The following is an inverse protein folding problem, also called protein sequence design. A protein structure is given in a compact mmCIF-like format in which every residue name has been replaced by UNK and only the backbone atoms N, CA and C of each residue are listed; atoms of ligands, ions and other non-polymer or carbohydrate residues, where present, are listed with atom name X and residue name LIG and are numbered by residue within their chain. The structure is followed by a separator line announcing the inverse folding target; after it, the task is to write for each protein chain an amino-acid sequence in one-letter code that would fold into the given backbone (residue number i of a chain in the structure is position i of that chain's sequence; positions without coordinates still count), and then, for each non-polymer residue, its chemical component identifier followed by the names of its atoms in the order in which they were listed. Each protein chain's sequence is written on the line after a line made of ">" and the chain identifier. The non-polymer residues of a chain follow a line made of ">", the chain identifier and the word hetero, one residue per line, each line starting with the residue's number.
data_IF_396043237282
#
_entry.id   IF_396043237282
#
_cell.length_a   1.000
_cell.length_b   1.000
_cell.length_c   1.000
_cell.angle_alpha   90.00
_cell.angle_beta   90.00
_cell.angle_gamma   90.00
#
_symmetry.space_group_name_H-M   'P 1'
#
loop_
_entity.id
_entity.type
_entity.pdbx_description
1 polymer ?
#
# COMPACT_ATOMS: atom_id res chain seq x y z
N UNK A 1 -7.19 -14.49 36.13
CA UNK A 1 -5.80 -14.59 35.52
C UNK A 1 -6.59 -13.34 34.12
N UNK A 2 -6.62 -12.09 34.82
CA UNK A 2 -7.18 -11.05 33.23
C UNK A 2 -5.79 -11.49 31.95
N UNK A 3 -6.25 -11.74 31.11
CA UNK A 3 -5.59 -11.74 29.65
C UNK A 3 -5.22 -10.33 29.38
N UNK A 4 -4.06 -9.94 29.87
CA UNK A 4 -3.99 -8.89 28.79
C UNK A 4 -3.71 -8.72 27.26
N UNK A 5 -4.96 -8.11 26.95
CA UNK A 5 -5.43 -8.23 25.53
C UNK A 5 -4.27 -7.32 24.94
N UNK A 6 -3.23 -7.16 24.29
CA UNK A 6 -2.45 -6.50 23.77
C UNK A 6 -3.03 -5.83 22.19
N UNK A 7 -3.45 -4.50 22.53
CA UNK A 7 -3.85 -3.83 21.78
C UNK A 7 -2.94 -2.92 20.78
N UNK A 8 -2.92 -2.51 19.63
CA UNK A 8 -2.21 -1.59 18.70
C UNK A 8 -3.14 -0.92 18.25
N UNK A 9 -2.87 0.27 18.33
CA UNK A 9 -4.15 1.39 17.94
C UNK A 9 -2.97 2.74 17.00
N UNK A 10 -3.02 2.46 16.00
CA UNK A 10 -2.60 3.42 15.16
C UNK A 10 -3.05 4.00 14.35
N UNK A 11 -4.49 4.29 14.19
CA UNK A 11 -5.57 4.71 13.54
C UNK A 11 -5.50 6.08 13.26
N UNK A 12 -5.42 7.30 12.11
CA UNK A 12 -5.52 8.41 12.02
C UNK A 12 -3.89 9.09 11.47
N UNK A 13 -2.91 8.02 11.40
CA UNK A 13 -1.19 8.28 11.31
C UNK A 13 -0.74 8.45 10.18
N UNK A 14 -0.48 9.32 9.58
CA UNK A 14 0.61 9.71 8.06
C UNK A 14 1.15 8.09 7.73
N UNK A 15 0.41 7.09 8.03
CA UNK A 15 1.03 5.48 7.61
C UNK A 15 0.64 4.88 5.69
N UNK A 16 1.86 5.00 5.02
CA UNK A 16 1.85 4.75 3.97
C UNK A 16 1.81 3.12 3.28
N UNK A 17 2.92 2.62 4.58
CA UNK A 17 3.49 1.53 3.93
C UNK A 17 3.58 0.39 5.39
N UNK A 18 3.30 -0.78 5.48
CA UNK A 18 3.32 -1.30 6.27
C UNK A 18 4.43 -2.56 5.90
N UNK A 19 5.80 -2.74 6.63
CA UNK A 19 6.80 -3.62 6.50
C UNK A 19 6.63 -5.18 6.23
N UNK A 20 7.83 -5.55 6.41
CA UNK A 20 8.10 -7.40 6.81
C UNK A 20 7.56 -7.15 8.14
N UNK A 21 7.08 -8.36 8.31
CA UNK A 21 7.07 -8.74 10.12
C UNK A 21 6.68 -7.24 10.94
N UNK A 22 5.95 -6.94 10.60
CA UNK A 22 6.03 -5.12 11.55
C UNK A 22 4.73 -5.72 12.70
N UNK A 23 3.96 -6.54 12.88
CA UNK A 23 2.97 -6.97 14.05
C UNK A 23 3.89 -8.47 14.47
N UNK A 24 4.26 -7.84 15.88
CA UNK A 24 4.69 -8.88 17.02
C UNK A 24 4.02 -10.05 17.19
N UNK A 25 4.27 -11.24 17.82
CA UNK A 25 3.66 -11.91 18.39
C UNK A 25 2.64 -11.54 20.06
N UNK A 26 1.16 -12.01 20.03
CA UNK A 26 0.65 -11.41 21.34
C UNK A 26 -0.01 -10.54 21.18
N UNK A 27 -0.26 -9.70 19.93
CA UNK A 27 -1.24 -8.59 19.56
C UNK A 27 -2.37 -9.40 18.98
N UNK A 28 -3.57 -8.57 19.54
CA UNK A 28 -5.10 -9.01 19.52
C UNK A 28 -5.94 -8.32 18.56
N UNK A 29 -5.71 -6.89 18.91
CA UNK A 29 -6.30 -5.80 17.88
C UNK A 29 -5.41 -4.69 17.15
N UNK A 30 -5.22 -4.74 16.20
CA UNK A 30 -4.35 -3.62 15.35
C UNK A 30 -5.69 -2.53 14.77
N UNK A 31 -5.87 -1.71 15.36
CA UNK A 31 -6.25 -0.13 14.49
C UNK A 31 -5.68 0.39 13.73
N UNK A 32 -5.59 0.27 12.33
CA UNK A 32 -4.87 1.20 11.33
C UNK A 32 -5.51 2.00 9.92
N UNK A 33 -7.50 1.89 10.37
CA UNK A 33 -8.20 2.77 9.78
C UNK A 33 -7.30 4.29 9.94
N UNK A 34 -7.90 5.22 8.53
CA UNK A 34 -7.76 6.73 8.41
C UNK A 34 -5.90 6.69 8.51
N UNK A 35 -5.43 5.87 7.57
CA UNK A 35 -3.66 5.93 8.10
C UNK A 35 -3.38 6.23 6.56
N UNK A 36 -3.97 6.21 5.95
CA UNK A 36 -3.38 6.65 4.03
C UNK A 36 -2.56 5.26 3.37
N UNK A 37 -3.04 4.17 3.69
CA UNK A 37 -2.14 2.98 3.54
C UNK A 37 -2.20 2.21 2.28
N UNK A 38 -1.11 2.60 1.84
CA UNK A 38 -1.01 2.07 0.06
C UNK A 38 -0.57 0.93 -0.46
N UNK A 39 0.74 0.23 0.90
CA UNK A 39 1.13 -0.98 0.31
C UNK A 39 1.03 -1.86 1.68
N UNK A 40 0.98 -2.92 1.86
CA UNK A 40 1.17 -3.91 2.95
C UNK A 40 1.56 -4.80 2.43
N UNK A 41 3.44 -4.99 3.02
CA UNK A 41 3.89 -5.99 2.67
C UNK A 41 3.31 -7.33 2.68
N UNK A 42 3.41 -8.17 1.97
CA UNK A 42 2.84 -9.74 1.79
C UNK A 42 3.55 -10.28 3.49
N UNK A 43 4.52 -10.49 3.82
CA UNK A 43 5.06 -11.02 5.09
C UNK A 43 4.48 -10.09 6.56
N UNK A 44 3.97 -9.03 6.18
CA UNK A 44 3.69 -8.09 7.52
C UNK A 44 3.18 -8.67 8.66
N UNK A 45 2.08 -9.80 8.44
CA UNK A 45 1.50 -10.61 9.52
C UNK A 45 2.36 -12.05 10.00
N UNK A 46 2.87 -12.33 9.26
CA UNK A 46 3.35 -13.55 9.57
C UNK A 46 3.67 -14.02 10.90
N UNK A 47 4.32 -13.11 11.74
CA UNK A 47 4.57 -13.74 13.09
C UNK A 47 3.27 -13.26 14.14
N UNK A 48 1.91 -13.04 13.42
CA UNK A 48 0.77 -12.27 13.96
C UNK A 48 -0.32 -13.10 14.31
N UNK A 49 -0.48 -14.28 14.75
CA UNK A 49 -1.41 -15.79 14.12
C UNK A 49 -2.63 -15.44 15.18
N UNK A 50 -2.10 -14.30 16.60
CA UNK A 50 -2.91 -14.09 17.54
C UNK A 50 -3.85 -13.00 17.47
N UNK A 51 -3.61 -12.04 16.45
CA UNK A 51 -4.41 -11.08 15.93
C UNK A 51 -5.64 -11.26 15.34
N UNK A 52 -7.01 -11.05 16.02
CA UNK A 52 -8.73 -11.30 16.11
C UNK A 52 -9.12 -10.68 15.35
N UNK A 53 -8.82 -9.12 15.56
CA UNK A 53 -9.43 -7.67 15.21
C UNK A 53 -7.94 -6.46 14.46
N UNK A 54 -8.59 -6.46 13.22
CA UNK A 54 -7.39 -5.99 12.27
C UNK A 54 -8.83 -4.66 11.60
N UNK A 55 -8.71 -3.41 11.75
CA UNK A 55 -9.26 -2.42 11.21
C UNK A 55 -7.94 -1.63 9.74
N UNK A 56 -8.51 -1.70 8.75
CA UNK A 56 -8.00 -1.47 7.07
C UNK A 56 -8.69 -0.60 6.69
N UNK A 57 -9.97 -0.02 7.10
CA UNK A 57 -11.05 0.94 6.28
C UNK A 57 -10.42 2.42 6.29
N UNK A 58 -10.81 2.64 5.55
CA UNK A 58 -11.04 4.48 4.95
C UNK A 58 -9.00 4.36 4.99
N UNK A 59 -8.46 3.89 3.95
CA UNK A 59 -6.90 3.92 3.36
C UNK A 59 -7.26 3.93 1.87
N UNK A 60 -5.98 3.67 0.93
CA UNK A 60 -5.72 3.89 -0.16
C UNK A 60 -5.18 2.42 -0.65
N UNK A 61 -5.63 1.67 -0.21
CA UNK A 61 -5.61 0.27 -0.73
C UNK A 61 -5.97 0.15 -2.01
N UNK A 62 -5.43 -0.29 -2.95
CA UNK A 62 -6.31 -0.62 -4.24
C UNK A 62 -6.58 -2.48 -4.54
N UNK A 63 -5.44 -3.37 -4.22
CA UNK A 63 -5.58 -4.68 -3.88
C UNK A 63 -4.87 -5.17 -2.67
N UNK A 64 -4.87 -6.38 -2.55
CA UNK A 64 -4.26 -6.98 -1.37
C UNK A 64 -3.41 -8.38 -1.87
N UNK A 65 -2.52 -8.37 -1.43
CA UNK A 65 -1.30 -9.60 -1.92
C UNK A 65 -2.37 -10.86 -1.57
N UNK A 66 -2.23 -11.78 -2.48
CA UNK A 66 -2.31 -12.97 -2.29
C UNK A 66 -1.99 -13.77 -0.53
N UNK A 67 -3.05 -14.16 -0.17
CA UNK A 67 -2.81 -14.88 1.17
C UNK A 67 -2.62 -13.92 2.13
N UNK A 68 -2.47 -12.75 2.17
CA UNK A 68 -2.21 -11.81 3.17
C UNK A 68 -2.55 -11.69 4.55
N UNK A 69 -3.60 -12.30 4.53
CA UNK A 69 -4.32 -12.92 5.73
C UNK A 69 -4.57 -13.88 6.13
N UNK A 70 -4.04 -15.08 5.76
CA UNK A 70 -3.81 -16.60 5.66
C UNK A 70 -2.75 -16.89 7.03
N UNK A 71 -2.31 -16.15 7.96
CA UNK A 71 -1.23 -16.48 8.84
C UNK A 71 -2.83 -16.16 10.10
N UNK A 72 -3.36 -14.96 9.65
CA UNK A 72 -4.55 -14.86 10.79
C UNK A 72 -5.30 -15.98 10.57
N UNK A 73 -5.99 -16.84 11.56
CA UNK A 73 -6.50 -17.33 11.18
C UNK A 73 -8.14 -17.07 11.98
N UNK A 74 -9.18 -16.94 11.61
CA UNK A 74 -10.31 -16.46 11.97
C UNK A 74 -11.39 -17.89 11.82
N UNK A 75 -12.16 -17.67 13.29
CA UNK A 75 -13.16 -18.88 13.28
C UNK A 75 -14.48 -18.59 13.10
N UNK A 76 -14.44 -17.42 13.00
CA UNK A 76 -15.81 -16.57 12.42
C UNK A 76 -16.95 -16.31 14.21
N UNK A 77 -15.81 -16.32 15.27
CA UNK A 77 -16.42 -15.54 16.24
C UNK A 77 -16.89 -14.20 16.41
N UNK A 78 -18.03 -13.34 16.82
CA UNK A 78 -18.73 -13.03 16.73
C UNK A 78 -17.78 -11.81 17.35
N UNK A 79 -16.51 -11.62 17.93
CA UNK A 79 -15.23 -10.39 18.45
C UNK A 79 -14.21 -10.43 17.40
N UNK A 80 -14.06 -11.63 16.32
CA UNK A 80 -13.37 -11.30 15.66
C UNK A 80 -14.14 -10.51 14.58
N UNK A 81 -13.21 -9.76 13.93
CA UNK A 81 -13.60 -8.49 12.98
C UNK A 81 -12.06 -8.22 11.93
N UNK A 82 -12.61 -8.41 10.19
CA UNK A 82 -11.58 -7.61 9.74
C UNK A 82 -12.51 -6.78 8.92
N UNK A 83 -11.83 -5.24 8.89
CA UNK A 83 -12.59 -4.22 8.60
C UNK A 83 -11.94 -3.65 7.04
N UNK A 84 -12.17 -3.76 5.72
CA UNK A 84 -11.42 -3.42 4.85
C UNK A 84 -12.53 -2.55 3.85
N UNK A 85 -13.57 -1.79 4.00
CA UNK A 85 -14.43 -1.08 3.41
C UNK A 85 -13.96 0.32 3.62
N UNK A 86 -14.10 1.05 2.28
CA UNK A 86 -13.84 2.73 1.80
C UNK A 86 -11.93 2.03 2.00
N UNK A 87 -11.85 1.69 0.94
CA UNK A 87 -10.73 1.84 0.11
C UNK A 87 -10.72 1.66 -1.08
N UNK A 88 -10.03 2.19 -2.02
CA UNK A 88 -10.50 2.46 -3.21
C UNK A 88 -10.05 1.22 -4.55
N UNK A 89 -10.75 -0.26 -3.99
CA UNK A 89 -10.13 -1.35 -4.42
C UNK A 89 -10.36 -1.72 -6.06
N UNK A 90 -9.71 -2.09 -6.80
CA UNK A 90 -9.66 -2.12 -7.92
C UNK A 90 -9.84 -3.69 -8.38
N UNK A 91 -11.06 -3.98 -8.53
CA UNK A 91 -11.48 -5.62 -8.89
C UNK A 91 -10.94 -6.03 -10.10
N UNK A 92 -9.94 -6.14 -9.99
CA UNK A 92 -9.22 -6.70 -11.39
C UNK A 92 -8.54 -7.91 -11.18
N UNK A 93 -7.69 -8.41 -12.25
CA UNK A 93 -7.23 -9.83 -11.75
C UNK A 93 -6.36 -9.97 -10.48
N UNK A 94 -5.78 -8.91 -10.01
CA UNK A 94 -5.41 -8.64 -8.49
C UNK A 94 -6.04 -9.04 -7.56
N UNK A 95 -7.11 -9.41 -7.56
CA UNK A 95 -8.05 -9.28 -6.90
C UNK A 95 -8.91 -10.85 -6.56
N UNK A 96 -8.20 -11.41 -7.67
CA UNK A 96 -9.42 -12.80 -7.87
C UNK A 96 -8.83 -13.87 -6.80
N UNK A 97 -7.92 -14.59 -6.03
CA UNK A 97 -7.49 -15.00 -5.19
C UNK A 97 -8.01 -14.62 -3.61
N UNK A 98 -8.24 -13.12 -3.48
CA UNK A 98 -9.13 -12.71 -2.32
C UNK A 98 -11.00 -12.72 -2.42
N UNK A 99 -11.07 -12.41 -3.48
CA UNK A 99 -12.24 -12.75 -4.46
C UNK A 99 -13.15 -14.29 -3.53
N UNK A 100 -12.03 -15.19 -4.79
CA UNK A 100 -11.99 -16.47 -4.22
C UNK A 100 -11.70 -17.32 -2.89
N UNK A 101 -11.62 -16.38 -1.82
CA UNK A 101 -11.66 -16.55 -0.32
C UNK A 101 -12.67 -16.29 0.33
N UNK A 102 -13.08 -14.83 -0.20
CA UNK A 102 -14.65 -14.24 0.42
C UNK A 102 -15.92 -15.94 0.01
N UNK A 103 -15.51 -16.00 -1.32
CA UNK A 103 -16.43 -17.21 -1.52
C UNK A 103 -16.58 -18.33 -0.52
N UNK A 104 -15.12 -18.95 -0.14
CA UNK A 104 -14.50 -20.30 0.23
C UNK A 104 -14.79 -20.20 1.59
N UNK A 105 -14.37 -18.96 2.52
CA UNK A 105 -14.18 -19.10 4.05
C UNK A 105 -14.50 -17.98 4.33
N UNK A 106 -15.14 -17.29 3.65
CA UNK A 106 -16.08 -15.95 4.71
C UNK A 106 -17.31 -16.24 4.82
N UNK A 107 -17.73 -17.38 4.93
CA UNK A 107 -19.21 -17.68 4.83
C UNK A 107 -19.80 -17.78 6.62
N UNK A 108 -19.36 -17.54 7.62
CA UNK A 108 -19.31 -16.81 8.72
C UNK A 108 -18.32 -16.03 9.32
N UNK A 109 -17.92 -15.29 8.94
CA UNK A 109 -17.19 -14.09 9.21
C UNK A 109 -17.96 -12.45 9.15
N UNK A 110 -18.15 -12.08 10.16
CA UNK A 110 -18.65 -10.62 9.86
C UNK A 110 -17.71 -9.67 9.28
N UNK A 111 -17.46 -9.71 7.51
CA UNK A 111 -16.40 -9.05 7.27
C UNK A 111 -17.40 -8.01 6.67
N UNK A 112 -17.28 -6.50 6.58
CA UNK A 112 -18.02 -5.74 6.17
C UNK A 112 -17.72 -5.40 4.36
N UNK A 113 -18.60 -5.37 3.72
CA UNK A 113 -19.09 -5.48 2.23
C UNK A 113 -17.76 -4.62 1.65
N UNK A 114 -16.73 -4.82 0.78
CA UNK A 114 -16.08 -4.63 -0.28
C UNK A 114 -16.12 -4.20 -1.27
N UNK A 115 -16.69 -3.30 -1.88
CA UNK A 115 -17.04 -2.74 -3.12
C UNK A 115 -15.85 -2.10 -3.76
N UNK A 116 -15.88 -2.26 -4.94
CA UNK A 116 -15.13 -2.18 -6.12
C UNK A 116 -15.53 -0.41 -6.71
N UNK A 117 -14.12 -0.16 -6.59
CA UNK A 117 -13.97 1.55 -6.94
C UNK A 117 -13.52 1.10 -7.66
N UNK A 118 -12.86 0.33 -8.89
CA UNK A 118 -12.23 0.21 -10.34
C UNK A 118 -12.44 -1.26 -10.49
N UNK A 119 -12.61 -1.86 -11.92
CA UNK A 119 -12.60 -0.62 -12.82
C UNK A 119 -14.31 0.33 -13.04
N UNK A 120 -14.68 0.84 -13.52
CA UNK A 120 -15.96 1.83 -14.21
C UNK A 120 -17.02 0.84 -13.99
N UNK A 121 -16.81 -0.34 -14.97
CA UNK A 121 -18.00 -1.48 -15.13
C UNK A 121 -18.10 -2.03 -14.19
N UNK A 122 -17.65 -2.26 -12.62
CA UNK A 122 -17.54 -2.82 -11.59
C UNK A 122 -17.66 -1.91 -10.54
N UNK A 123 -17.56 -0.60 -10.25
CA UNK A 123 -18.18 0.39 -9.94
C UNK A 123 -18.97 0.41 -8.77
N UNK A 124 -19.29 0.24 -7.42
CA UNK A 124 -20.20 -0.15 -6.45
C UNK A 124 -20.58 -1.23 -6.30
N UNK A 125 -19.88 -2.60 -7.01
CA UNK A 125 -20.73 -3.84 -6.62
C UNK A 125 -19.25 -4.60 -5.61
N UNK A 126 -20.40 -5.33 -5.36
CA UNK A 126 -19.72 -6.11 -3.63
C UNK A 126 -18.81 -6.88 -4.39
N UNK A 127 -17.61 -7.26 -4.44
CA UNK A 127 -16.60 -8.44 -4.47
C UNK A 127 -16.74 -9.59 -4.86
N UNK A 128 -18.13 -10.02 -3.41
CA UNK A 128 -17.95 -11.11 -3.35
C UNK A 128 -19.05 -11.68 -4.55
N UNK A 129 -19.82 -10.54 -5.17
CA UNK A 129 -20.80 -10.86 -6.01
C UNK A 129 -20.20 -10.69 -7.36
N UNK A 130 -19.32 -10.10 -7.67
CA UNK A 130 -18.23 -10.56 -8.99
C UNK A 130 -17.83 -11.68 -9.10
N UNK A 131 -18.22 -12.40 -10.34
CA UNK A 131 -17.73 -13.67 -10.99
C UNK A 131 -16.20 -13.54 -11.24
N UNK A 132 -15.22 -14.44 -10.68
CA UNK A 132 -14.08 -14.46 -10.36
C UNK A 132 -13.57 -14.28 -11.83
N UNK A 133 -14.37 -14.61 -13.10
CA UNK A 133 -14.16 -14.50 -14.36
C UNK A 133 -14.60 -13.28 -14.87
N UNK A 134 -15.12 -12.55 -14.31
CA UNK A 134 -14.60 -10.68 -14.59
C UNK A 134 -13.49 -9.89 -14.00
N UNK A 135 -13.13 -10.59 -12.77
CA UNK A 135 -11.79 -9.96 -12.65
C UNK A 135 -10.58 -10.07 -13.05
N UNK A 136 -10.32 -9.18 -14.47
CA UNK A 136 -9.14 -9.62 -15.23
C UNK A 136 -8.39 -8.03 -15.35
N UNK A 137 -7.24 -8.11 -15.54
CA UNK A 137 -6.73 -7.31 -16.35
C UNK A 137 -6.64 -6.84 -17.48
N UNK A 138 -6.68 -5.37 -17.97
CA UNK A 138 -6.12 -4.99 -19.73
C UNK A 138 -4.80 -5.42 -19.86
N UNK A 139 -3.99 -5.95 -20.56
CA UNK A 139 -2.51 -5.87 -20.83
C UNK A 139 -2.37 -7.64 -21.55
N UNK A 140 -1.34 -7.13 -22.42
CA UNK A 140 -0.88 -8.63 -22.92
C UNK A 140 -0.19 -9.46 -22.36
N UNK A 141 0.79 -9.00 -21.59
CA UNK A 141 1.20 -9.73 -20.75
C UNK A 141 1.55 -9.35 -18.66
N UNK A 142 1.09 -10.18 -18.23
CA UNK A 142 1.36 -10.27 -16.87
C UNK A 142 2.87 -9.54 -16.60
N UNK A 143 2.86 -8.72 -15.67
CA UNK A 143 4.51 -8.68 -15.13
C UNK A 143 4.89 -8.00 -13.91
N UNK A 144 5.91 -8.26 -13.61
CA UNK A 144 5.86 -7.67 -11.83
C UNK A 144 6.58 -6.13 -12.78
N UNK A 145 6.21 -5.34 -11.74
CA UNK A 145 7.01 -3.83 -11.28
C UNK A 145 8.44 -4.09 -12.15
N UNK A 146 8.69 -2.90 -13.17
CA UNK A 146 10.01 -2.85 -13.29
C UNK A 146 10.07 -1.33 -13.21
N UNK A 147 11.46 -1.13 -12.83
CA UNK A 147 11.57 0.43 -12.47
C UNK A 147 12.80 1.34 -13.46
N UNK A 148 12.32 1.64 -14.23
CA UNK A 148 13.72 2.52 -15.11
C UNK A 148 13.85 3.95 -14.51
N UNK A 149 14.91 4.33 -13.79
CA UNK A 149 15.43 5.13 -12.73
C UNK A 149 16.57 5.59 -13.90
N UNK A 150 15.96 6.30 -15.24
CA UNK A 150 17.10 7.41 -16.03
C UNK A 150 17.72 8.44 -14.97
N UNK A 151 18.88 8.34 -14.86
CA UNK A 151 19.84 9.23 -13.98
C UNK A 151 19.87 8.89 -12.46
N UNK A 152 20.48 8.04 -12.19
CA UNK A 152 20.41 7.61 -10.74
C UNK A 152 20.49 9.24 -9.64
N UNK A 153 20.70 9.90 -10.34
CA UNK A 153 21.60 11.57 -9.64
C UNK A 153 20.93 12.67 -9.97
N UNK A 154 19.92 13.43 -9.54
CA UNK A 154 19.46 14.39 -10.07
C UNK A 154 20.26 15.20 -9.07
N UNK A 155 20.88 16.44 -9.89
CA UNK A 155 21.30 17.86 -9.46
C UNK A 155 21.02 19.10 -9.53
N UNK A 156 20.15 19.96 -8.21
CA UNK A 156 19.57 21.06 -8.13
C UNK A 156 20.60 22.26 -7.24
N UNK A 157 19.59 23.12 -7.57
CA UNK A 157 20.54 24.41 -6.79
C UNK A 157 19.32 24.90 -5.51
N UNK A 158 19.85 24.72 -4.98
CA UNK A 158 19.02 25.60 -3.51
C UNK A 158 17.84 26.76 -4.21
N UNK A 159 16.41 26.11 -3.89
CA UNK A 159 15.26 26.74 -3.86
C UNK A 159 14.92 26.41 -5.14
N UNK A 160 15.29 25.67 -6.71
CA UNK A 160 14.93 24.80 -7.45
C UNK A 160 13.98 23.58 -6.85
N UNK A 161 12.77 23.68 -8.27
CA UNK A 161 12.10 22.12 -8.20
C UNK A 161 13.03 21.39 -8.62
N UNK A 162 12.72 19.75 -7.47
CA UNK A 162 13.91 18.82 -7.96
C UNK A 162 12.49 17.68 -8.35
N UNK A 163 13.04 16.88 -9.17
CA UNK A 163 12.00 15.93 -10.13
C UNK A 163 13.00 14.36 -10.10
N UNK A 164 12.47 13.83 -8.95
CA UNK A 164 12.94 12.58 -9.28
C UNK A 164 12.27 11.18 -9.52
N UNK A 165 12.30 10.94 -10.95
CA UNK A 165 11.87 9.96 -12.00
C UNK A 165 11.91 8.99 -10.74
N UNK A 166 10.21 8.46 -10.88
CA UNK A 166 10.32 7.09 -10.76
C UNK A 166 9.17 6.19 -12.17
N UNK A 167 9.64 5.80 -12.93
CA UNK A 167 9.34 5.47 -14.35
C UNK A 167 8.57 3.49 -14.09
N UNK A 168 7.47 3.76 -13.72
CA UNK A 168 6.93 1.90 -13.35
C UNK A 168 6.61 1.40 -14.70
N UNK A 169 7.09 0.42 -15.18
CA UNK A 169 6.56 -0.12 -16.11
C UNK A 169 5.61 -1.92 -15.81
N UNK A 170 4.78 -1.94 -15.32
CA UNK A 170 4.54 -3.26 -15.00
C UNK A 170 2.63 -3.75 -15.88
N UNK A 171 2.17 -5.08 -16.08
CA UNK A 171 0.76 -5.12 -15.46
C UNK A 171 0.52 -6.32 -14.56
N UNK A 172 -0.65 -5.85 -14.03
CA UNK A 172 -1.13 -4.88 -13.36
C UNK A 172 -0.35 -3.85 -13.15
N UNK A 173 -1.22 -2.50 -12.87
CA UNK A 173 -0.79 -1.05 -12.13
C UNK A 173 -0.49 -1.84 -10.41
N UNK A 174 0.85 -1.21 -10.53
CA UNK A 174 1.48 -1.11 -9.16
C UNK A 174 1.08 0.07 -8.20
N UNK A 175 1.10 -0.28 -7.17
CA UNK A 175 1.22 0.53 -5.86
C UNK A 175 2.71 1.01 -6.10
N UNK A 176 2.61 2.86 -5.58
CA UNK A 176 3.87 3.34 -5.24
C UNK A 176 4.49 3.88 -3.75
N UNK A 177 5.31 3.65 -3.18
CA UNK A 177 5.84 4.75 -2.02
C UNK A 177 7.16 5.03 -2.20
N UNK A 178 7.42 6.16 -1.97
CA UNK A 178 8.91 6.50 -1.65
C UNK A 178 9.00 6.72 -0.27
N UNK A 179 10.87 6.10 -0.06
CA UNK A 179 11.32 6.32 1.47
C UNK A 179 12.11 7.71 0.78
N UNK A 180 12.34 8.46 2.27
CA UNK A 180 12.92 9.74 2.09
C UNK A 180 14.19 9.24 2.71
N UNK A 181 15.19 9.87 2.73
CA UNK A 181 17.03 9.83 3.26
C UNK A 181 16.85 9.92 4.60
N UNK A 182 15.48 10.56 5.28
CA UNK A 182 15.31 10.21 6.86
C UNK A 182 14.36 9.43 7.14
N UNK A 183 13.78 8.25 6.24
CA UNK A 183 13.34 6.93 6.50
C UNK A 183 11.88 6.92 6.26
N UNK A 184 11.25 8.99 5.93
CA UNK A 184 9.95 8.84 5.92
C UNK A 184 9.35 8.33 4.62
N UNK A 185 8.04 7.62 5.08
CA UNK A 185 7.50 7.10 3.52
C UNK A 185 6.09 7.65 3.04
N UNK A 186 6.22 8.25 1.91
CA UNK A 186 5.51 8.67 1.39
C UNK A 186 4.76 8.10 0.12
N UNK A 187 3.50 8.48 -0.05
CA UNK A 187 2.67 8.24 -1.61
C UNK A 187 1.40 9.67 -2.05
N UNK A 188 0.84 8.76 -2.94
CA UNK A 188 0.30 9.58 -3.60
C UNK A 188 -0.84 11.10 -2.65
N UNK A 189 -1.52 10.16 -1.66
CA UNK A 189 -2.16 10.68 -0.84
C UNK A 189 -1.49 11.40 0.34
N UNK A 190 -0.13 11.46 0.88
CA UNK A 190 0.60 11.93 1.92
C UNK A 190 0.74 13.52 1.43
N UNK A 191 0.46 14.06 2.90
CA UNK A 191 0.54 15.52 3.22
C UNK A 191 1.08 16.00 3.50
N UNK A 192 2.14 16.26 3.02
CA UNK A 192 3.64 16.88 3.27
C UNK A 192 3.92 18.17 2.09
N UNK A 193 3.89 19.41 3.16
CA UNK A 193 3.75 20.82 2.70
C UNK A 193 5.46 20.70 1.78
N UNK A 194 4.77 21.20 0.28
CA UNK A 194 6.45 20.94 -0.73
C UNK A 194 6.68 19.55 -1.20
N UNK A 195 6.08 18.82 -0.97
CA UNK A 195 6.49 17.07 -1.40
C UNK A 195 5.14 16.62 -2.38
N UNK A 196 5.68 15.96 -3.43
CA UNK A 196 3.82 15.48 -3.47
C UNK A 196 4.86 14.44 -5.36
N UNK A 197 4.29 13.29 -4.74
CA UNK A 197 4.36 12.02 -5.60
C UNK A 197 3.40 12.08 -6.70
N UNK A 198 3.40 12.13 -8.08
CA UNK A 198 2.73 12.13 -9.18
C UNK A 198 1.88 10.46 -9.12
N UNK A 199 0.63 10.37 -9.89
CA UNK A 199 0.06 9.32 -10.55
C UNK A 199 1.15 8.11 -11.16
N UNK A 200 2.02 8.55 -11.61
CA UNK A 200 3.12 8.34 -12.56
C UNK A 200 4.49 7.28 -11.57
N UNK A 201 4.34 7.42 -9.81
CA UNK A 201 5.25 7.28 -9.32
C UNK A 201 6.50 8.04 -9.11
N UNK A 202 6.30 9.25 -9.91
CA UNK A 202 7.81 10.65 -9.78
C UNK A 202 7.46 11.16 -8.46
N UNK A 203 8.24 11.64 -8.03
CA UNK A 203 8.24 12.32 -6.62
C UNK A 203 9.16 13.87 -6.84
N UNK A 204 8.69 14.86 -6.59
CA UNK A 204 8.78 16.15 -6.79
C UNK A 204 8.46 16.91 -5.86
N UNK A 205 9.90 17.57 -5.43
CA UNK A 205 9.92 18.60 -4.38
C UNK A 205 10.10 19.80 -4.99
N UNK A 206 9.16 20.62 -4.60
CA UNK A 206 8.59 22.12 -4.89
C UNK A 206 10.08 22.89 -4.44
N UNK A 207 10.82 22.95 -3.54
CA UNK A 207 11.79 24.15 -3.36
C UNK A 207 12.99 23.23 -2.56
N UNK A 208 13.92 22.80 -3.52
CA UNK A 208 15.02 22.13 -2.73
C UNK A 208 15.80 22.75 -1.71
N UNK A 209 16.30 22.25 -0.85
CA UNK A 209 17.34 22.89 0.41
C UNK A 209 17.81 21.68 0.79
N UNK A 210 19.76 22.49 1.27
CA UNK A 210 20.19 21.09 1.53
C UNK A 210 20.36 20.11 2.63
N UNK A 211 18.91 20.40 3.03
CA UNK A 211 17.85 19.13 3.81
C UNK A 211 17.07 18.18 3.51
N UNK A 212 16.81 18.55 2.16
CA UNK A 212 16.18 17.62 0.84
C UNK A 212 17.25 16.31 0.33
N UNK A 213 18.78 17.15 0.35
CA UNK A 213 19.69 16.34 -0.06
C UNK A 213 19.78 15.16 0.58
N UNK A 214 19.85 13.84 -0.60
CA UNK A 214 20.33 12.51 -0.12
C UNK A 214 19.85 11.23 -0.60
N UNK A 215 19.55 10.84 -0.56
CA UNK A 215 19.58 8.98 -1.29
C UNK A 215 17.81 9.38 -0.67
N UNK A 216 16.88 9.02 -2.15
CA UNK A 216 15.13 8.39 -1.92
C UNK A 216 15.28 7.10 -2.47
N UNK A 217 14.41 6.08 -1.72
CA UNK A 217 13.89 5.04 -2.65
C UNK A 217 12.33 4.77 -3.23
N UNK A 218 12.36 4.56 -4.19
CA UNK A 218 11.41 4.07 -4.61
C UNK A 218 10.94 3.05 -4.13
N UNK A 219 9.74 2.35 -4.12
CA UNK A 219 9.39 0.65 -3.99
C UNK A 219 7.94 0.64 -4.85
N UNK A 220 7.98 -0.10 -5.89
CA UNK A 220 6.38 -0.42 -6.73
C UNK A 220 6.14 -1.50 -6.10
N UNK A 221 4.96 -1.95 -5.70
CA UNK A 221 4.32 -3.55 -5.57
C UNK A 221 3.16 -3.83 -6.50
N UNK A 222 3.17 -4.92 -7.27
CA UNK A 222 1.51 -5.51 -7.46
C UNK A 222 1.55 -7.11 -7.02
N UNK A 223 0.45 -7.39 -7.60
CA UNK A 223 0.43 -9.09 -6.92
C UNK A 223 1.52 -10.24 -7.35
N UNK A 224 2.22 -9.43 -9.18
CA UNK A 224 2.90 -10.43 -9.12
C UNK A 224 4.37 -10.33 -8.39
N UNK A 225 4.65 -8.91 -7.56
CA UNK A 225 6.25 -8.66 -7.56
C UNK A 225 6.20 -7.52 -7.31
N UNK A 226 7.68 -7.59 -6.41
CA UNK A 226 7.86 -6.29 -6.19
C UNK A 226 9.47 -5.46 -6.81
N UNK A 227 9.64 -4.37 -7.27
CA UNK A 227 11.09 -3.75 -7.29
C UNK A 227 10.80 -2.15 -6.91
N UNK A 228 12.70 -2.19 -6.74
CA UNK A 228 12.84 -1.04 -5.90
C UNK A 228 13.64 -0.36 -6.92
N UNK A 229 13.89 1.16 -6.74
CA UNK A 229 14.81 1.93 -7.50
C UNK A 229 16.05 3.26 -6.14
N UNK A 230 16.98 3.24 -6.34
CA UNK A 230 17.35 4.96 -5.59
C UNK A 230 17.46 5.89 -6.73
N UNK A 231 17.36 7.18 -5.84
CA UNK A 231 17.82 8.17 -6.79
C UNK A 231 18.48 9.07 -5.81
N UNK A 232 19.61 9.77 -6.48
CA UNK A 232 20.65 10.41 -5.23
C UNK A 232 20.22 12.32 -5.86
N UNK A 233 19.28 12.75 -4.84
CA UNK A 233 19.40 14.25 -4.79
C UNK A 233 20.89 14.98 -4.67
N UNK A 234 21.05 15.66 -5.11
CA UNK A 234 22.15 16.80 -4.72
C UNK A 234 21.73 18.44 -5.01
N UNK A 235 21.67 19.16 -3.18
CA UNK A 235 21.64 20.42 -3.65
C UNK A 235 22.72 21.13 -3.56
N UNK A 236 22.88 22.06 -4.66
CA UNK A 236 24.33 22.54 -4.61
C UNK A 236 23.41 24.32 -4.38
N UNK A 237 24.85 24.55 -4.40
CA UNK A 237 24.51 26.54 -3.53
C UNK A 237 23.53 27.37 -4.30
N UNK A 238 23.33 28.46 -3.66
CA UNK A 238 22.08 29.54 -3.85
C UNK A 238 21.92 29.74 -5.34
N UNK A 239 20.66 29.68 -5.87
CA UNK A 239 19.68 30.46 -7.18
C UNK A 239 20.54 31.95 -7.07
N UNK A 240 20.95 32.25 -8.30
CA UNK A 240 21.68 33.56 -8.00
C UNK A 240 20.38 34.71 -8.52
#
# INVERSE_FOLDING_TARGET
>A
MTLDIFMLELSGNPLVYIGPDAFKQGLFHVGLENTKLRIIDESAFNSSQGIKSLTLNNNSLHFLPELIFAPLTFYGDPQETLLLDDNPWRCDCQMRDYAKWLHSSASGMNIRILHCDMPQSLHGKALRDVPVGQLTCDCPHLTSPNISTTGSTTVVKTGQRAVLKCSVTCCPAAAVVWTTPTGMKLGVDSDVPGISVADDGTLVIATATSGTSGTYTCLAVNYIGKDQATVHLTVTGNAK
#
